data_IF_549412345642
#
_entry.id   IF_549412345642
#
_cell.length_a   1.000
_cell.length_b   1.000
_cell.length_c   1.000
_cell.angle_alpha   90.00
_cell.angle_beta   90.00
_cell.angle_gamma   90.00
#
_symmetry.space_group_name_H-M   'P 1'
#
loop_
_entity.id
_entity.type
_entity.pdbx_description
1 polymer ?
#
# COMPACT_ATOMS: atom_id res chain seq x y z
N UNK A 1 -7.72 2.53 8.26
CA UNK A 1 -6.78 2.17 8.71
C UNK A 1 -6.21 3.35 10.26
N UNK A 2 -6.21 5.00 10.17
CA UNK A 2 -5.72 5.71 11.53
C UNK A 2 -7.02 5.60 12.45
N UNK A 3 -8.25 5.29 12.23
CA UNK A 3 -8.81 4.96 13.35
C UNK A 3 -9.31 3.82 14.06
N UNK A 4 -8.75 2.64 12.82
CA UNK A 4 -8.44 0.97 13.55
C UNK A 4 -7.28 1.30 14.50
N UNK A 5 -6.07 1.37 14.03
CA UNK A 5 -4.53 1.49 14.32
C UNK A 5 -4.11 2.50 15.26
N UNK A 6 -4.61 3.93 15.18
CA UNK A 6 -4.25 4.90 16.12
C UNK A 6 -3.15 5.55 14.95
N UNK A 7 -2.82 6.56 15.55
CA UNK A 7 -1.98 7.92 14.81
C UNK A 7 -0.44 7.14 15.18
N UNK A 8 -0.14 6.24 15.17
CA UNK A 8 1.29 5.65 15.39
C UNK A 8 1.90 4.91 14.08
N UNK A 9 3.45 4.48 13.88
CA UNK A 9 3.63 3.97 13.16
C UNK A 9 3.96 2.20 13.78
N UNK A 10 3.35 1.17 12.43
CA UNK A 10 3.16 0.01 12.81
C UNK A 10 4.37 -0.79 13.51
N UNK A 11 5.79 -0.62 12.71
CA UNK A 11 6.80 -0.93 12.35
C UNK A 11 7.50 -0.43 14.32
N UNK A 12 7.79 0.66 13.71
CA UNK A 12 8.48 1.53 15.19
C UNK A 12 7.61 2.51 16.63
N UNK A 13 6.00 2.50 16.46
CA UNK A 13 5.80 3.06 17.61
C UNK A 13 5.30 4.81 16.74
N UNK A 14 6.66 5.25 16.11
CA UNK A 14 6.75 6.62 16.31
C UNK A 14 5.10 7.78 15.51
N UNK A 15 5.29 8.67 16.72
CA UNK A 15 3.58 9.09 16.35
C UNK A 15 4.18 10.76 16.95
N UNK A 16 4.99 11.06 16.33
CA UNK A 16 5.31 12.59 16.26
C UNK A 16 4.11 13.67 15.24
N UNK A 17 3.18 14.49 16.13
CA UNK A 17 2.64 15.37 16.03
C UNK A 17 3.65 16.34 14.84
N UNK A 18 3.13 16.75 13.71
CA UNK A 18 3.51 17.94 12.66
C UNK A 18 3.40 19.34 13.55
N UNK A 19 4.58 20.50 13.66
CA UNK A 19 4.07 21.32 14.84
C UNK A 19 2.83 22.25 13.69
N UNK A 20 2.59 22.45 12.49
CA UNK A 20 1.82 23.65 11.71
C UNK A 20 0.35 22.27 11.71
N UNK A 21 -0.04 21.44 10.71
CA UNK A 21 -0.90 20.45 10.61
C UNK A 21 -1.01 19.88 11.96
N UNK A 22 -0.84 19.44 13.02
CA UNK A 22 -0.92 18.71 13.88
C UNK A 22 -1.27 16.97 13.48
N UNK A 23 -0.80 17.09 12.68
CA UNK A 23 -1.39 15.19 12.57
C UNK A 23 0.30 14.65 12.40
N UNK A 24 0.14 13.17 13.08
CA UNK A 24 1.14 12.35 12.71
C UNK A 24 1.59 11.89 11.52
N UNK A 25 2.94 12.03 10.52
CA UNK A 25 2.58 12.10 9.27
C UNK A 25 2.83 10.37 8.74
N UNK A 26 2.03 10.18 8.98
CA UNK A 26 1.64 8.65 8.72
C UNK A 26 1.49 8.25 7.03
N UNK A 27 2.14 7.45 6.65
CA UNK A 27 1.66 6.69 4.99
C UNK A 27 1.48 5.78 4.94
N UNK A 28 0.74 5.18 3.84
CA UNK A 28 0.52 4.07 3.64
C UNK A 28 0.84 2.98 3.00
N UNK A 29 1.49 1.97 3.29
CA UNK A 29 2.40 0.90 2.83
C UNK A 29 1.86 -0.34 2.37
N UNK A 30 2.02 -1.09 1.30
CA UNK A 30 1.02 -1.91 0.43
C UNK A 30 2.42 -2.92 0.90
N UNK A 31 1.95 -3.92 1.89
CA UNK A 31 2.89 -4.87 2.13
C UNK A 31 3.77 -5.57 0.97
N UNK A 32 2.55 -5.80 0.16
CA UNK A 32 2.87 -6.76 -1.06
C UNK A 32 3.92 -5.98 -2.65
N UNK A 33 3.63 -4.75 -1.89
CA UNK A 33 3.81 -3.68 -3.26
C UNK A 33 3.02 -3.32 -4.39
N UNK A 34 1.46 -4.25 -4.23
CA UNK A 34 0.93 -4.11 -5.27
C UNK A 34 -0.47 -2.82 -5.00
N UNK A 35 -0.38 -1.79 -5.50
CA UNK A 35 -1.21 -0.65 -5.43
C UNK A 35 -2.80 -0.74 -5.75
N UNK A 36 -3.26 -1.93 -6.16
CA UNK A 36 -4.27 -2.74 -6.86
C UNK A 36 -4.93 -3.35 -5.51
N UNK A 37 -4.12 -3.86 -4.76
CA UNK A 37 -4.48 -4.70 -3.39
C UNK A 37 -4.77 -3.82 -2.39
N UNK A 38 -6.05 -3.69 -2.25
CA UNK A 38 -6.45 -2.54 -0.92
C UNK A 38 -7.16 -3.78 0.11
N UNK A 39 -6.67 -4.52 0.44
CA UNK A 39 -7.32 -5.37 1.57
C UNK A 39 -6.89 -4.90 2.48
N UNK A 40 -7.45 -4.72 3.66
CA UNK A 40 -6.81 -4.00 4.67
C UNK A 40 -5.71 -5.07 5.67
N UNK A 41 -5.75 -6.06 5.46
CA UNK A 41 -4.28 -6.91 5.39
C UNK A 41 -3.36 -7.18 5.16
N UNK A 42 -3.23 -5.88 3.56
CA UNK A 42 -2.39 -6.13 3.09
C UNK A 42 -1.85 -4.17 3.50
N UNK A 43 -2.59 -3.56 3.57
CA UNK A 43 -2.20 -2.20 4.15
C UNK A 43 -1.70 -2.26 5.89
N UNK A 44 -0.35 -1.46 5.74
CA UNK A 44 0.00 -0.77 6.89
C UNK A 44 0.49 0.69 7.26
N UNK A 45 0.29 1.49 8.37
CA UNK A 45 0.65 2.85 8.70
C UNK A 45 2.15 2.74 9.36
N UNK A 46 2.97 3.50 8.18
CA UNK A 46 4.28 3.64 8.42
C UNK A 46 4.79 5.26 8.33
N UNK A 47 5.33 5.58 9.99
CA UNK A 47 6.23 6.76 9.47
C UNK A 47 7.09 6.66 8.19
N UNK A 48 7.75 7.99 8.09
CA UNK A 48 8.25 8.29 6.59
C UNK A 48 9.55 7.33 6.86
N UNK A 49 10.75 7.39 7.98
CA UNK A 49 11.40 6.66 8.02
C UNK A 49 11.25 4.92 7.93
N UNK A 50 10.07 4.57 8.10
CA UNK A 50 9.80 3.10 8.48
C UNK A 50 9.75 2.67 6.76
N UNK A 51 8.83 3.69 6.37
CA UNK A 51 8.29 3.51 4.75
C UNK A 51 9.76 3.66 4.03
N UNK A 52 10.62 4.57 4.19
CA UNK A 52 11.55 4.20 3.30
C UNK A 52 12.72 3.46 3.07
N UNK A 53 12.36 2.64 4.58
CA UNK A 53 13.26 1.08 4.39
C UNK A 53 12.45 0.14 3.80
N UNK A 54 10.92 0.31 3.24
CA UNK A 54 10.77 -1.08 2.54
C UNK A 54 11.30 -1.48 1.38
N UNK A 55 10.82 -2.25 0.95
CA UNK A 55 11.74 -2.61 -1.37
C UNK A 55 11.25 -2.39 -1.96
N UNK A 56 9.89 -1.66 -1.80
CA UNK A 56 8.83 -1.15 -2.95
C UNK A 56 8.57 0.36 -2.65
N UNK A 57 9.55 1.25 -1.55
CA UNK A 57 8.97 2.50 -1.40
C UNK A 57 9.28 3.39 -2.61
N UNK A 58 8.66 4.16 -3.16
CA UNK A 58 8.91 5.11 -4.02
C UNK A 58 9.20 4.57 -5.47
N UNK A 59 10.52 5.15 -6.29
CA UNK A 59 11.39 4.34 -7.40
C UNK A 59 11.74 3.20 -7.73
N UNK A 60 11.37 2.10 -6.26
CA UNK A 60 11.85 0.87 -6.54
C UNK A 60 10.51 -0.26 -6.52
N UNK A 61 9.36 0.38 -6.71
CA UNK A 61 8.19 -0.08 -7.15
C UNK A 61 7.57 0.58 -8.65
N UNK A 62 8.97 1.11 -8.96
CA UNK A 62 8.15 1.44 -10.65
C UNK A 62 8.00 0.36 -11.59
N UNK A 63 6.79 0.61 -12.42
CA UNK A 63 6.12 -0.12 -13.27
C UNK A 63 5.89 -1.52 -13.01
N UNK A 64 5.68 -1.72 -11.93
CA UNK A 64 4.82 -2.70 -11.29
C UNK A 64 3.17 -2.71 -10.98
N UNK A 65 3.12 -1.32 -10.75
CA UNK A 65 1.60 -0.89 -10.87
C UNK A 65 0.89 -1.34 -12.59
N UNK A 66 1.67 -0.98 -13.25
CA UNK A 66 1.12 -1.43 -14.74
C UNK A 66 1.28 -2.83 -14.95
N UNK A 67 2.54 -3.57 -14.30
CA UNK A 67 2.00 -4.95 -14.17
C UNK A 67 1.02 -5.67 -13.63
N UNK A 68 0.98 -5.35 -12.54
CA UNK A 68 -0.26 -5.50 -11.72
C UNK A 68 -1.64 -5.46 -12.80
N UNK A 69 -2.00 -4.17 -13.52
CA UNK A 69 -3.21 -4.09 -14.35
C UNK A 69 -3.00 -5.23 -15.19
N UNK A 70 -1.94 -5.24 -16.32
CA UNK A 70 -1.55 -6.41 -16.87
C UNK A 70 -2.20 -7.70 -16.93
N UNK A 71 -2.08 -8.27 -15.85
CA UNK A 71 -1.85 -9.19 -14.82
C UNK A 71 -3.61 -9.92 -14.58
N UNK A 72 -4.01 -8.53 -13.92
CA UNK A 72 -5.40 -8.92 -13.69
C UNK A 72 -6.35 -8.33 -15.18
N UNK A 73 -5.98 -7.91 -16.01
CA UNK A 73 -6.58 -7.86 -17.41
C UNK A 73 -6.25 -9.09 -17.61
N UNK A 74 -5.61 -9.80 -17.88
CA UNK A 74 -5.35 -10.89 -18.71
C UNK A 74 -6.27 -12.06 -17.58
N UNK A 75 -6.21 -11.73 -16.15
CA UNK A 75 -6.89 -13.04 -15.71
C UNK A 75 -8.53 -12.81 -16.12
N UNK A 76 -8.75 -11.35 -16.15
CA UNK A 76 -10.32 -11.25 -16.61
C UNK A 76 -10.43 -11.61 -17.76
N UNK A 77 -10.01 -11.05 -19.13
CA UNK A 77 -10.36 -11.96 -20.17
C UNK A 77 -10.16 -13.55 -19.86
N UNK A 78 -9.77 -14.14 -19.41
CA UNK A 78 -9.60 -15.85 -19.35
C UNK A 78 -11.11 -16.42 -18.57
N UNK A 79 -11.49 -15.47 -17.63
CA UNK A 79 -12.99 -16.05 -16.73
C UNK A 79 -13.98 -15.55 -17.85
N UNK A 80 -13.97 -14.74 -18.70
CA UNK A 80 -14.88 -14.35 -19.09
C UNK A 80 -15.17 -14.76 -20.65
N UNK A 81 -13.79 -15.12 -20.99
CA UNK A 81 -14.04 -16.08 -21.86
C UNK A 81 -13.85 -17.06 -22.22
N UNK A 82 -14.49 -17.96 -21.19
CA UNK A 82 -14.86 -19.19 -20.58
C UNK A 82 -16.06 -19.36 -20.43
N UNK A 83 -16.92 -18.55 -20.07
CA UNK A 83 -18.56 -18.31 -19.92
C UNK A 83 -19.41 -17.97 -21.07
N UNK A 84 -19.03 -19.00 -22.15
CA UNK A 84 -19.55 -18.91 -23.54
C UNK A 84 -19.89 -20.33 -24.09
N UNK A 85 -20.06 -21.18 -23.24
CA UNK A 85 -20.73 -22.85 -23.37
C UNK A 85 -21.97 -23.03 -22.43
#
# INVERSE_FOLDING_TARGET
>A
MIEQHGERCQRCGWQERHPLTRKVPLTIDHIDGNCLNNSEANLRLLCPNCHSLTPNYGNLNRGQSQRYQRRAEATMRRVLGRTSD
#
